data_IF_361421856927
#
_entry.id   IF_361421856927
#
_cell.length_a   1.000
_cell.length_b   1.000
_cell.length_c   1.000
_cell.angle_alpha   90.00
_cell.angle_beta   90.00
_cell.angle_gamma   90.00
#
_symmetry.space_group_name_H-M   'P 1'
#
loop_
_entity.id
_entity.type
_entity.pdbx_description
1 polymer ?
#
# COMPACT_ATOMS: atom_id res chain seq x y z
N UNK A 1 15.63 -16.83 14.83
CA UNK A 1 15.58 -14.90 14.70
C UNK A 1 14.22 -14.69 14.41
N UNK A 2 13.95 -14.21 15.86
CA UNK A 2 12.29 -13.49 16.04
C UNK A 2 12.48 -12.47 14.96
N UNK A 3 11.68 -11.91 13.57
CA UNK A 3 11.39 -10.84 13.32
C UNK A 3 9.85 -10.61 13.97
N UNK A 4 10.77 -9.64 14.84
CA UNK A 4 9.29 -8.84 15.64
C UNK A 4 8.83 -7.88 14.27
N UNK A 5 7.48 -8.69 13.94
CA UNK A 5 6.65 -7.30 13.34
C UNK A 5 6.54 -6.31 14.00
N UNK A 6 6.88 -5.14 13.31
CA UNK A 6 6.84 -4.08 13.78
C UNK A 6 5.60 -3.40 12.93
N UNK A 7 5.14 -3.09 14.09
CA UNK A 7 3.62 -2.21 13.57
C UNK A 7 4.47 -1.00 13.46
N UNK A 8 4.17 0.32 12.39
CA UNK A 8 4.80 1.25 12.61
C UNK A 8 3.87 2.19 12.19
N UNK A 9 2.57 2.89 13.04
CA UNK A 9 1.74 3.65 12.63
C UNK A 9 2.71 5.06 12.57
N UNK A 10 2.18 5.53 11.46
CA UNK A 10 2.54 6.89 10.86
C UNK A 10 1.57 8.01 11.37
N UNK A 11 1.54 9.25 11.96
CA UNK A 11 0.54 10.12 11.99
C UNK A 11 0.68 11.45 11.67
N UNK A 12 1.11 11.85 10.37
CA UNK A 12 1.54 12.85 9.71
C UNK A 12 0.58 14.35 10.43
N UNK A 13 0.61 14.75 11.21
CA UNK A 13 -0.15 15.73 11.25
C UNK A 13 0.37 17.20 11.78
N UNK A 14 0.36 18.47 10.73
CA UNK A 14 0.52 19.43 10.97
C UNK A 14 0.62 20.24 12.09
N UNK A 15 2.16 20.28 13.12
CA UNK A 15 2.34 20.86 13.98
C UNK A 15 3.64 21.52 14.14
N UNK A 16 3.45 22.53 14.35
CA UNK A 16 4.57 23.56 14.22
C UNK A 16 6.22 23.42 15.53
N UNK A 17 7.09 22.84 14.63
CA UNK A 17 8.60 23.24 15.21
C UNK A 17 9.15 21.63 16.04
N UNK A 18 9.94 20.70 14.95
CA UNK A 18 10.89 20.56 15.42
C UNK A 18 11.29 19.55 14.41
N UNK A 19 12.51 19.87 13.16
CA UNK A 19 13.62 19.04 12.50
C UNK A 19 13.04 17.39 12.32
N UNK A 20 12.32 17.39 11.38
CA UNK A 20 12.58 16.65 9.78
C UNK A 20 10.72 17.04 9.27
N UNK A 21 10.74 17.84 8.40
CA UNK A 21 9.88 18.41 7.23
C UNK A 21 8.83 19.42 8.21
N UNK A 22 8.56 20.35 8.12
CA UNK A 22 7.90 21.72 9.36
C UNK A 22 6.78 20.95 9.00
N UNK A 23 6.06 20.50 9.95
CA UNK A 23 4.83 20.27 10.14
C UNK A 23 4.17 18.64 9.58
N UNK A 24 5.07 18.14 10.01
CA UNK A 24 5.33 16.28 10.15
C UNK A 24 5.21 15.82 10.98
N UNK A 25 4.51 15.15 12.01
CA UNK A 25 4.81 14.47 13.39
C UNK A 25 4.81 13.22 12.96
N UNK A 26 5.78 12.31 13.64
CA UNK A 26 6.03 10.90 13.58
C UNK A 26 5.72 10.26 14.70
N UNK A 27 4.82 9.17 14.89
CA UNK A 27 4.31 8.75 16.33
C UNK A 27 4.64 6.89 15.83
N UNK A 28 5.52 6.39 16.64
CA UNK A 28 5.73 4.81 16.02
C UNK A 28 4.79 4.35 17.37
N UNK A 29 4.09 3.18 17.07
CA UNK A 29 3.81 2.37 18.12
C UNK A 29 3.75 0.87 18.03
N UNK A 30 4.40 0.01 18.92
CA UNK A 30 4.93 -1.41 18.65
C UNK A 30 3.76 -2.55 19.33
N UNK A 31 2.80 -1.88 19.64
CA UNK A 31 1.53 -2.49 20.17
C UNK A 31 0.05 -2.06 19.78
N UNK A 32 -0.58 -3.20 19.79
CA UNK A 32 -2.03 -2.75 19.15
C UNK A 32 -2.41 -1.69 20.04
N UNK A 33 -2.70 -1.89 21.27
CA UNK A 33 -3.28 -1.20 22.24
C UNK A 33 -2.98 0.03 22.36
N UNK A 34 -1.93 0.68 21.79
CA UNK A 34 -1.48 1.81 21.81
C UNK A 34 -1.38 2.74 20.51
N UNK A 35 -2.40 1.87 19.54
CA UNK A 35 -2.63 2.20 18.22
C UNK A 35 -3.72 3.51 18.93
N UNK A 36 -3.47 4.88 18.38
CA UNK A 36 -4.65 5.45 18.31
C UNK A 36 -5.80 5.27 17.71
N UNK A 37 -6.85 5.45 18.27
CA UNK A 37 -8.35 5.18 17.64
C UNK A 37 -8.48 6.32 16.58
N UNK A 38 -9.05 5.66 15.26
CA UNK A 38 -9.53 6.79 14.41
C UNK A 38 -10.12 7.94 14.42
N UNK A 39 -10.59 7.94 15.53
CA UNK A 39 -11.71 9.13 16.22
C UNK A 39 -10.73 10.31 16.89
N UNK A 40 -9.58 9.57 17.64
CA UNK A 40 -8.77 10.69 17.77
C UNK A 40 -7.46 11.02 17.66
N UNK A 41 -7.14 10.58 16.21
CA UNK A 41 -6.30 11.14 15.39
C UNK A 41 -6.17 12.23 14.66
N UNK A 42 -5.81 13.42 14.75
CA UNK A 42 -5.43 14.67 13.54
C UNK A 42 -6.34 14.55 12.47
N UNK A 43 -6.39 15.51 11.96
CA UNK A 43 -7.04 15.75 10.66
C UNK A 43 -5.49 15.29 9.66
N UNK A 44 -6.09 14.78 8.42
CA UNK A 44 -5.37 14.10 7.89
C UNK A 44 -3.97 13.29 8.27
N UNK A 45 -3.99 12.70 8.99
CA UNK A 45 -3.32 12.02 9.65
C UNK A 45 -3.10 10.64 8.58
N UNK A 46 -2.46 10.03 8.27
CA UNK A 46 -1.97 8.67 7.58
C UNK A 46 -1.69 7.59 8.45
N UNK A 47 -2.49 6.69 8.29
CA UNK A 47 -1.82 5.72 9.25
C UNK A 47 -0.96 4.56 8.08
N UNK A 48 0.32 4.05 8.55
CA UNK A 48 1.06 3.29 7.76
C UNK A 48 0.90 1.71 8.43
N UNK A 49 1.12 0.84 7.99
CA UNK A 49 0.59 -0.44 9.14
C UNK A 49 2.04 -1.24 8.07
N UNK A 50 3.01 -1.72 8.97
CA UNK A 50 4.04 -2.37 8.42
C UNK A 50 4.02 -3.42 9.04
N UNK A 51 3.96 -4.84 8.09
CA UNK A 51 3.97 -6.30 8.31
C UNK A 51 3.07 -6.83 9.86
N UNK A 52 1.95 -7.02 10.02
CA UNK A 52 1.27 -6.20 10.56
C UNK A 52 0.25 -8.47 10.76
N UNK A 53 0.67 -8.66 9.46
CA UNK A 53 0.01 -10.32 8.95
C UNK A 53 0.66 -11.20 10.02
N UNK A 54 1.48 -11.02 10.92
CA UNK A 54 1.68 -12.15 11.78
C UNK A 54 0.75 -11.66 13.49
N UNK A 55 0.07 -10.36 13.39
CA UNK A 55 -0.63 -9.80 14.78
C UNK A 55 -1.95 -10.10 14.83
N UNK A 56 -2.62 -9.86 15.51
CA UNK A 56 -4.33 -10.30 15.57
C UNK A 56 -4.56 -8.24 14.72
N UNK A 57 -5.52 -8.97 13.58
CA UNK A 57 -5.63 -7.89 12.96
C UNK A 57 -6.73 -7.53 13.09
N UNK A 58 -7.66 -7.38 14.26
CA UNK A 58 -8.74 -6.96 14.51
C UNK A 58 -8.66 -5.53 14.81
N UNK A 59 -7.88 -5.08 14.81
CA UNK A 59 -7.65 -3.38 15.47
C UNK A 59 -7.13 -3.21 13.65
N UNK A 60 -6.26 -3.66 13.12
CA UNK A 60 -5.78 -3.15 11.89
C UNK A 60 -6.46 -2.89 10.64
N UNK A 61 -8.10 -4.12 10.89
CA UNK A 61 -9.22 -4.00 10.31
C UNK A 61 -10.04 -3.00 10.47
N UNK A 62 -10.06 -2.84 11.80
CA UNK A 62 -10.98 -1.61 11.98
C UNK A 62 -10.60 -0.31 11.25
N UNK A 63 -9.24 -0.22 11.64
CA UNK A 63 -9.13 1.48 11.11
C UNK A 63 -8.88 1.48 9.77
N UNK A 64 -8.54 0.46 9.22
CA UNK A 64 -8.77 -0.08 7.45
C UNK A 64 -10.49 0.83 7.48
N UNK A 65 -11.45 -0.31 8.11
CA UNK A 65 -12.73 -0.15 7.68
C UNK A 65 -13.43 1.35 7.70
N UNK A 66 -12.75 2.19 8.82
CA UNK A 66 -12.88 3.62 9.33
C UNK A 66 -11.94 4.06 8.62
N UNK A 67 -11.01 4.02 8.19
CA UNK A 67 -9.69 5.57 7.53
C UNK A 67 -9.96 5.18 6.48
N UNK A 68 -10.96 4.16 5.32
CA UNK A 68 -10.38 3.68 3.74
C UNK A 68 -9.44 4.83 2.75
N UNK A 69 -9.58 6.39 2.97
CA UNK A 69 -8.86 7.05 2.53
C UNK A 69 -7.64 7.40 3.22
N UNK A 70 -6.82 6.99 4.08
CA UNK A 70 -5.72 7.60 5.04
C UNK A 70 -4.48 6.31 5.47
N UNK A 71 -4.94 5.59 5.14
CA UNK A 71 -4.29 3.84 5.24
C UNK A 71 -3.62 3.49 4.50
N UNK A 72 -2.35 3.35 4.30
CA UNK A 72 -1.03 2.70 3.74
C UNK A 72 -0.66 1.64 4.37
N UNK A 73 -0.90 -0.40 3.92
CA UNK A 73 -0.45 -1.10 4.22
C UNK A 73 0.75 -1.92 3.31
N UNK A 74 1.98 -1.78 3.90
CA UNK A 74 2.95 -2.66 3.61
C UNK A 74 3.42 -3.95 4.56
N UNK A 75 2.88 -4.71 3.05
CA UNK A 75 3.37 -5.96 2.87
C UNK A 75 4.44 -7.40 2.33
N UNK A 76 5.13 -7.63 2.69
CA UNK A 76 6.26 -8.74 1.90
C UNK A 76 5.56 -9.39 1.18
N UNK A 77 4.58 -10.16 0.94
CA UNK A 77 3.85 -11.15 0.04
C UNK A 77 2.13 -10.61 0.00
N UNK A 78 2.06 -10.03 -1.37
CA UNK A 78 0.47 -10.16 -1.88
C UNK A 78 -0.22 -11.22 -1.37
N UNK A 79 -0.29 -12.28 -1.72
CA UNK A 79 -1.19 -13.14 -1.16
C UNK A 79 -1.58 -13.40 0.44
N UNK A 80 -0.36 -13.06 1.30
CA UNK A 80 -1.09 -13.03 2.60
C UNK A 80 -1.82 -11.74 2.99
N UNK A 81 -1.70 -10.35 1.87
CA UNK A 81 -2.86 -9.54 2.75
C UNK A 81 -4.10 -10.31 2.51
N UNK A 82 -5.13 -10.13 3.55
CA UNK A 82 -6.48 -10.62 3.43
C UNK A 82 -7.17 -9.93 2.29
N UNK A 83 -7.88 -10.83 1.24
CA UNK A 83 -8.24 -10.61 -0.19
C UNK A 83 -9.35 -9.14 0.41
N UNK A 84 -10.57 -9.98 1.15
CA UNK A 84 -11.52 -9.14 1.71
C UNK A 84 -11.23 -8.08 2.22
N UNK A 85 -11.96 -7.01 2.30
CA UNK A 85 -11.69 -5.91 2.96
C UNK A 85 -10.11 -4.85 2.46
N UNK A 86 -9.28 -5.34 2.56
CA UNK A 86 -8.08 -5.09 2.07
C UNK A 86 -7.98 -4.92 0.60
N UNK A 87 -7.24 -5.98 -0.17
CA UNK A 87 -7.17 -5.57 -1.24
C UNK A 87 -7.77 -5.73 -2.46
N UNK A 88 -9.58 -5.78 -2.00
CA UNK A 88 -10.33 -5.98 -3.14
C UNK A 88 -10.65 -3.73 -3.11
N UNK A 89 -10.41 -3.58 -1.90
CA UNK A 89 -10.61 -2.25 -1.45
C UNK A 89 -9.48 -0.49 -1.82
N UNK A 90 -8.45 -1.28 -1.98
CA UNK A 90 -7.07 -0.49 -2.12
C UNK A 90 -7.79 0.13 -3.12
N UNK A 91 -7.26 1.30 -3.17
CA UNK A 91 -7.43 2.39 -4.59
C UNK A 91 -5.90 2.73 -5.34
N UNK A 92 -4.69 2.80 -4.64
CA UNK A 92 -3.70 2.55 -4.94
C UNK A 92 -2.91 1.61 -4.71
N UNK A 93 -2.06 0.65 -5.40
CA UNK A 93 -1.21 -0.37 -5.27
C UNK A 93 0.00 -0.20 -5.83
N UNK A 94 1.07 -0.42 -4.97
CA UNK A 94 2.57 0.14 -5.14
C UNK A 94 3.27 -1.09 -5.09
N UNK A 95 3.59 -1.95 -6.19
CA UNK A 95 3.93 -3.24 -6.31
C UNK A 95 5.57 -3.30 -6.82
N UNK A 96 5.93 -3.63 -5.86
CA UNK A 96 7.48 -4.17 -6.62
C UNK A 96 7.89 -5.85 -7.42
N UNK A 97 8.57 -5.89 -7.43
CA UNK A 97 9.01 -7.37 -8.03
C UNK A 97 8.24 -8.60 -7.87
N UNK A 98 7.58 -9.31 -8.01
CA UNK A 98 6.73 -10.62 -7.42
C UNK A 98 6.98 -12.03 -8.40
N UNK A 99 6.65 -12.96 -7.64
CA UNK A 99 6.93 -14.19 -8.21
C UNK A 99 5.97 -14.30 -9.27
N UNK A 100 5.82 -15.26 -9.66
CA UNK A 100 4.95 -15.31 -10.94
C UNK A 100 3.10 -15.75 -10.31
N UNK A 101 3.32 -16.65 -9.23
CA UNK A 101 1.62 -16.82 -8.42
C UNK A 101 1.21 -15.60 -8.18
N UNK A 102 2.33 -14.74 -7.24
CA UNK A 102 1.54 -13.53 -6.79
C UNK A 102 1.60 -12.60 -7.82
N UNK A 103 2.00 -12.34 -8.86
CA UNK A 103 1.66 -12.08 -10.09
C UNK A 103 0.37 -11.90 -10.64
N UNK A 104 0.35 -13.56 -10.94
CA UNK A 104 -1.20 -13.80 -11.08
C UNK A 104 -2.46 -13.43 -10.73
N UNK A 105 -2.46 -12.93 -9.05
CA UNK A 105 -3.24 -12.79 -8.65
C UNK A 105 -3.36 -11.34 -8.61
N UNK A 106 -2.56 -10.43 -8.59
CA UNK A 106 -3.07 -9.14 -8.67
C UNK A 106 -3.46 -8.89 -9.95
N UNK A 107 -3.48 -9.51 -11.30
CA UNK A 107 -3.72 -9.78 -12.43
C UNK A 107 -5.10 -9.30 -12.51
N UNK A 108 -5.51 -11.11 -11.82
CA UNK A 108 -7.10 -11.50 -11.53
C UNK A 108 -7.99 -10.54 -10.93
N UNK A 109 -7.15 -9.91 -9.93
CA UNK A 109 -8.02 -9.35 -9.18
C UNK A 109 -7.98 -7.38 -9.67
N UNK A 110 -7.17 -7.29 -10.02
CA UNK A 110 -6.68 -5.93 -10.60
C UNK A 110 -6.67 -5.68 -12.26
N UNK A 111 -6.46 -6.20 -12.83
CA UNK A 111 -6.19 -5.95 -14.30
C UNK A 111 -6.59 -6.39 -15.05
N UNK A 112 -7.71 -7.89 -15.06
CA UNK A 112 -7.94 -9.00 -15.86
C UNK A 112 -9.06 -7.70 -16.96
N UNK A 113 -9.71 -6.95 -16.36
CA UNK A 113 -10.61 -6.75 -17.31
C UNK A 113 -9.90 -5.08 -18.28
N UNK A 114 -8.99 -5.15 -18.36
CA UNK A 114 -8.17 -4.18 -19.00
C UNK A 114 -6.77 -4.44 -19.77
N UNK A 115 -6.56 -5.24 -19.74
CA UNK A 115 -5.53 -6.15 -20.88
C UNK A 115 -5.31 -7.89 -20.19
N UNK A 116 -4.43 -8.32 -21.29
CA UNK A 116 -4.31 -9.47 -21.12
C UNK A 116 -3.42 -9.77 -19.94
N UNK A 117 -3.17 -10.92 -19.57
CA UNK A 117 -2.03 -11.25 -18.98
C UNK A 117 -0.34 -10.82 -19.36
N UNK A 118 -0.47 -11.38 -20.14
CA UNK A 118 0.98 -11.83 -21.40
C UNK A 118 1.24 -9.78 -20.75
N UNK A 119 0.54 -9.11 -21.26
CA UNK A 119 0.56 -7.47 -21.73
C UNK A 119 1.38 -6.79 -20.41
N UNK A 120 0.39 -7.58 -19.25
CA UNK A 120 0.51 -6.92 -17.74
C UNK A 120 1.95 -7.60 -17.13
N UNK A 121 2.14 -8.80 -18.01
CA UNK A 121 3.72 -9.24 -17.04
C UNK A 121 4.96 -8.42 -18.17
N UNK A 122 4.66 -8.04 -19.15
CA UNK A 122 5.49 -7.44 -19.80
C UNK A 122 5.69 -6.23 -19.41
N UNK A 123 4.53 -5.22 -19.04
CA UNK A 123 4.57 -4.16 -18.27
C UNK A 123 5.55 -3.89 -16.69
N UNK A 124 5.06 -5.00 -16.31
CA UNK A 124 5.82 -5.65 -15.16
C UNK A 124 7.27 -5.63 -15.00
N UNK A 125 7.70 -6.22 -16.10
CA UNK A 125 9.09 -7.15 -16.42
C UNK A 125 9.87 -5.69 -16.42
N UNK A 126 8.90 -4.86 -17.89
CA UNK A 126 10.05 -3.91 -18.68
C UNK A 126 10.29 -2.68 -17.54
N UNK A 127 9.49 -2.23 -16.05
CA UNK A 127 10.15 -1.22 -15.46
C UNK A 127 10.73 -2.06 -13.91
N UNK A 128 10.41 -3.41 -13.95
CA UNK A 128 11.48 -4.14 -12.51
C UNK A 128 13.13 -4.40 -13.34
N UNK A 129 13.58 -4.57 -14.51
CA UNK A 129 14.48 -4.80 -15.67
C UNK A 129 15.41 -3.46 -15.09
N UNK A 130 14.83 -2.40 -15.42
CA UNK A 130 15.28 -0.48 -14.90
C UNK A 130 16.21 -0.80 -13.63
N UNK A 131 15.69 -1.70 -13.12
CA UNK A 131 16.54 -1.46 -11.35
C UNK A 131 16.03 -2.08 -10.42
N UNK A 132 16.46 -1.97 -9.08
CA UNK A 132 16.51 -3.09 -8.03
C UNK A 132 15.03 -2.84 -7.56
N UNK A 133 15.19 -1.56 -7.62
CA UNK A 133 14.10 -0.70 -6.13
C UNK A 133 13.12 0.05 -6.89
N UNK A 134 12.85 -0.50 -8.39
CA UNK A 134 11.50 -0.18 -9.14
C UNK A 134 10.32 -0.76 -8.83
N UNK A 135 9.70 -0.25 -9.19
CA UNK A 135 8.15 -0.58 -8.84
C UNK A 135 6.66 -0.17 -9.65
N UNK A 136 6.40 -0.50 -10.38
CA UNK A 136 5.30 -0.27 -10.65
C UNK A 136 4.03 0.23 -10.01
N UNK A 137 2.79 1.09 -10.32
CA UNK A 137 1.76 1.37 -9.84
C UNK A 137 0.26 1.18 -10.81
N UNK A 138 -0.73 0.75 -9.71
CA UNK A 138 -1.92 0.47 -10.12
C UNK A 138 -2.90 1.30 -9.40
N UNK A 139 -3.37 2.99 -9.93
CA UNK A 139 -4.12 3.53 -9.11
C UNK A 139 -6.04 3.27 -9.91
N UNK A 140 -6.30 2.97 -9.45
CA UNK A 140 -7.96 2.51 -9.39
C UNK A 140 -9.00 3.74 -9.53
N UNK A 141 -8.51 5.10 -9.15
CA UNK A 141 -9.22 5.97 -9.13
C UNK A 141 -9.26 6.37 -10.63
N UNK A 142 -8.59 5.90 -11.43
CA UNK A 142 -8.14 6.55 -12.76
C UNK A 142 -8.60 5.65 -14.09
N UNK A 143 -9.08 5.90 -14.97
CA UNK A 143 -9.84 5.58 -16.38
C UNK A 143 -8.20 4.50 -16.59
N UNK A 144 -8.50 3.38 -17.30
CA UNK A 144 -7.65 2.68 -18.36
C UNK A 144 -6.77 3.33 -18.82
N UNK A 145 -6.25 4.10 -19.70
CA UNK A 145 -5.49 5.24 -20.31
C UNK A 145 -5.05 6.08 -20.07
N UNK A 146 -6.09 6.46 -18.57
CA UNK A 146 -5.93 7.54 -17.87
C UNK A 146 -5.53 7.78 -16.67
N UNK A 147 -3.97 6.47 -16.92
CA UNK A 147 -3.04 6.84 -15.65
C UNK A 147 -3.32 5.89 -14.48
N UNK A 148 -4.06 4.95 -14.71
CA UNK A 148 -4.15 3.42 -14.20
C UNK A 148 -2.70 3.04 -13.96
N UNK A 149 -2.28 2.96 -15.01
CA UNK A 149 -0.74 2.36 -14.84
C UNK A 149 0.37 3.41 -15.00
N UNK A 150 1.33 2.66 -14.22
CA UNK A 150 2.79 3.75 -14.15
C UNK A 150 3.70 3.09 -13.79
N UNK A 151 5.09 3.79 -14.20
CA UNK A 151 6.15 2.80 -13.77
C UNK A 151 6.75 4.48 -12.72
N UNK A 152 6.61 3.60 -11.49
CA UNK A 152 6.97 5.01 -10.22
C UNK A 152 5.59 5.71 -10.09
N UNK A 153 5.37 6.64 -9.75
CA UNK A 153 4.00 7.71 -9.27
C UNK A 153 4.09 8.80 -10.76
N UNK A 154 4.91 8.93 -11.45
CA UNK A 154 5.25 10.01 -12.31
C UNK A 154 5.45 9.77 -13.79
N UNK A 155 5.22 8.72 -14.07
CA UNK A 155 5.44 7.94 -15.80
C UNK A 155 4.29 7.04 -16.16
N UNK A 156 3.27 7.68 -16.41
CA UNK A 156 2.12 7.27 -17.32
C UNK A 156 2.29 6.06 -18.56
N UNK A 157 1.73 5.28 -18.23
CA UNK A 157 1.61 4.17 -19.34
C UNK A 157 0.39 4.10 -20.03
N UNK A 158 0.07 4.11 -21.16
CA UNK A 158 -1.34 3.94 -22.00
C UNK A 158 -1.17 2.51 -22.26
N UNK A 159 -2.20 1.86 -22.15
CA UNK A 159 -2.34 0.56 -22.48
C UNK A 159 -3.05 -0.22 -23.58
#
# INVERSE_FOLDING_TARGET
>A
MKLISRLKLFLASKADGNKDIEGIQLLTFYENEQVIEPEKALPNSVYILDDILTERQGVCRSIFARERHNVCYLAQSYSRVAKQLLRDNANLIVLFKQDETNLKHVYMEHCSGDMLYTEFKDFCTSCWRKGRVNFIVINKDCERDNGRYRYGFDTFVII
#
